data_IF_749111748872
#
_entry.id   IF_749111748872
#
_cell.length_a   1.000
_cell.length_b   1.000
_cell.length_c   1.000
_cell.angle_alpha   90.00
_cell.angle_beta   90.00
_cell.angle_gamma   90.00
#
_symmetry.space_group_name_H-M   'P 1'
#
loop_
_entity.id
_entity.type
_entity.pdbx_description
1 polymer ?
#
# COMPACT_ATOMS: atom_id res chain seq x y z
N UNK A 1 -27.36 22.68 -13.28
CA UNK A 1 -27.92 20.99 -13.59
C UNK A 1 -27.26 19.71 -14.53
N UNK A 2 -27.56 20.61 -16.14
CA UNK A 2 -26.93 20.04 -16.98
C UNK A 2 -25.15 19.77 -16.98
N UNK A 3 -24.50 20.15 -16.77
CA UNK A 3 -22.98 20.40 -16.84
C UNK A 3 -22.99 19.29 -15.56
N UNK A 4 -23.52 18.86 -14.42
CA UNK A 4 -23.17 18.14 -13.19
C UNK A 4 -23.92 16.72 -14.11
N UNK A 5 -24.75 16.77 -14.81
CA UNK A 5 -25.22 15.02 -15.77
C UNK A 5 -24.25 15.11 -16.58
N UNK A 6 -23.54 16.13 -17.45
CA UNK A 6 -22.29 16.13 -18.70
C UNK A 6 -21.67 15.42 -17.67
N UNK A 7 -20.67 15.67 -16.88
CA UNK A 7 -19.51 14.68 -15.88
C UNK A 7 -19.68 13.29 -15.44
N UNK A 8 -21.35 13.47 -14.81
CA UNK A 8 -21.40 12.08 -14.81
C UNK A 8 -21.59 11.24 -15.43
N UNK A 9 -21.71 11.45 -16.90
CA UNK A 9 -21.96 11.09 -17.79
C UNK A 9 -20.54 10.32 -18.43
N UNK A 10 -19.60 11.44 -18.45
CA UNK A 10 -18.43 11.21 -18.80
C UNK A 10 -17.71 10.14 -17.68
N UNK A 11 -17.98 10.59 -16.70
CA UNK A 11 -17.09 9.51 -15.65
C UNK A 11 -17.66 8.20 -15.89
N UNK A 12 -19.20 7.91 -16.27
CA UNK A 12 -19.61 6.98 -16.67
C UNK A 12 -19.30 6.32 -17.92
N UNK A 13 -18.77 7.14 -18.79
CA UNK A 13 -18.49 6.53 -20.31
C UNK A 13 -17.10 5.99 -19.69
N UNK A 14 -15.91 6.69 -19.10
CA UNK A 14 -14.81 6.89 -18.61
C UNK A 14 -14.77 5.27 -17.96
N UNK A 15 -15.87 5.18 -16.97
CA UNK A 15 -15.69 3.80 -16.20
C UNK A 15 -16.04 2.94 -16.66
N UNK A 16 -16.91 2.81 -17.93
CA UNK A 16 -17.39 1.76 -19.08
C UNK A 16 -15.85 1.59 -19.77
N UNK A 17 -15.17 2.35 -20.63
CA UNK A 17 -14.03 1.84 -20.98
C UNK A 17 -13.69 1.15 -20.47
N UNK A 18 -13.20 1.63 -19.28
CA UNK A 18 -11.74 0.96 -18.56
C UNK A 18 -12.57 -0.07 -17.90
N UNK A 19 -13.84 -0.32 -17.86
CA UNK A 19 -14.56 -2.16 -17.60
C UNK A 19 -14.26 -2.82 -18.99
N UNK A 20 -14.77 -2.18 -19.63
CA UNK A 20 -14.25 -2.73 -21.44
C UNK A 20 -13.06 -3.06 -21.82
N UNK A 21 -11.84 -2.17 -21.41
CA UNK A 21 -10.81 -2.05 -21.92
C UNK A 21 -10.31 -3.66 -22.03
N UNK A 22 -10.74 -4.46 -22.97
CA UNK A 22 -10.15 -5.82 -22.93
C UNK A 22 -9.18 -6.50 -22.41
N UNK A 23 -9.02 -7.45 -21.80
CA UNK A 23 -7.68 -8.31 -21.32
C UNK A 23 -6.55 -8.31 -22.63
N UNK A 24 -6.12 -8.36 -22.56
CA UNK A 24 -4.50 -8.33 -23.44
C UNK A 24 -5.17 -10.26 -23.29
N UNK A 25 -5.66 -10.54 -24.18
CA UNK A 25 -5.43 -12.66 -24.31
C UNK A 25 -3.96 -12.79 -23.94
N UNK A 26 -3.85 -13.21 -22.63
CA UNK A 26 -2.91 -13.89 -22.24
C UNK A 26 -3.93 -14.98 -21.13
N UNK A 27 -3.24 -16.20 -21.03
CA UNK A 27 -3.95 -17.39 -19.88
C UNK A 27 -3.16 -16.67 -18.97
N UNK A 28 -2.08 -16.05 -18.51
CA UNK A 28 -1.02 -15.73 -17.30
C UNK A 28 -2.04 -14.73 -16.26
N UNK A 29 -2.34 -15.33 -15.47
CA UNK A 29 -2.96 -14.73 -14.09
C UNK A 29 -2.31 -12.87 -14.06
N UNK A 30 -2.86 -12.11 -13.67
CA UNK A 30 -2.31 -10.77 -13.28
C UNK A 30 -2.70 -10.23 -12.03
N UNK A 31 -1.69 -9.60 -11.25
CA UNK A 31 -1.89 -9.47 -9.87
C UNK A 31 -1.23 -7.68 -9.85
N UNK A 32 -1.83 -7.19 -9.09
CA UNK A 32 -1.24 -5.36 -8.77
C UNK A 32 -1.10 -5.62 -7.45
N UNK A 33 -0.24 -5.21 -7.21
CA UNK A 33 0.80 -5.36 -5.70
C UNK A 33 0.93 -4.28 -5.61
N UNK A 34 0.09 -3.36 -4.46
CA UNK A 34 0.15 -1.43 -4.33
C UNK A 34 0.45 -1.18 -3.00
N UNK A 35 1.35 -0.25 -3.04
CA UNK A 35 2.14 -0.01 -1.74
C UNK A 35 2.23 1.67 -1.95
N UNK A 36 0.88 2.29 -1.31
CA UNK A 36 1.13 4.12 -1.27
C UNK A 36 2.48 4.71 -0.72
N UNK A 37 3.76 3.84 -0.69
CA UNK A 37 4.76 3.95 0.18
C UNK A 37 6.43 3.98 -0.95
N UNK A 38 7.04 3.85 -0.44
CA UNK A 38 8.51 3.49 -0.89
C UNK A 38 8.60 1.81 -0.98
N UNK A 39 9.08 1.30 -1.98
CA UNK A 39 8.63 0.05 -2.63
C UNK A 39 10.39 -0.45 -2.14
N UNK A 40 11.33 0.51 -2.67
CA UNK A 40 12.57 -0.38 -1.50
C UNK A 40 12.52 -0.30 0.29
N UNK A 41 11.33 0.21 0.57
CA UNK A 41 11.51 0.14 2.43
C UNK A 41 10.22 -0.43 2.41
N UNK A 42 9.49 -1.45 1.69
CA UNK A 42 8.54 -2.14 2.13
C UNK A 42 8.63 -3.82 1.44
N UNK A 43 9.74 -4.48 2.50
CA UNK A 43 9.98 -5.39 2.15
C UNK A 43 9.32 -6.70 2.16
N UNK A 44 8.08 -6.59 2.78
CA UNK A 44 6.75 -7.53 3.02
C UNK A 44 5.89 -7.83 1.61
N UNK A 45 5.71 -6.31 0.88
CA UNK A 45 5.21 -6.33 0.00
C UNK A 45 6.23 -7.04 -1.38
N UNK A 46 7.31 -6.63 -1.30
CA UNK A 46 8.24 -7.13 -2.23
C UNK A 46 8.51 -8.90 -2.20
N UNK A 47 8.94 -9.12 -0.92
CA UNK A 47 8.14 -10.95 -0.76
C UNK A 47 7.21 -11.04 -1.79
N UNK A 48 5.93 -10.74 -0.94
CA UNK A 48 4.50 -11.17 -2.23
C UNK A 48 4.88 -11.08 -3.49
N UNK A 49 5.30 -10.04 -3.87
CA UNK A 49 5.45 -10.10 -5.42
C UNK A 49 6.62 -10.91 -6.13
N UNK A 50 7.80 -11.91 -5.54
CA UNK A 50 8.27 -12.74 -5.65
C UNK A 50 7.64 -14.15 -5.46
N UNK A 51 6.86 -14.49 -4.63
CA UNK A 51 6.11 -15.70 -4.30
C UNK A 51 4.98 -15.63 -4.97
N UNK A 52 4.31 -14.18 -5.85
CA UNK A 52 3.16 -14.22 -6.81
C UNK A 52 4.08 -15.03 -8.34
N UNK A 53 4.96 -14.58 -8.73
CA UNK A 53 5.99 -14.30 -9.67
C UNK A 53 5.85 -15.81 -9.96
N UNK A 54 6.64 -16.70 -8.51
CA UNK A 54 6.96 -17.84 -8.61
C UNK A 54 5.29 -18.48 -8.96
N UNK A 55 4.18 -18.69 -8.98
CA UNK A 55 2.79 -19.13 -8.80
C UNK A 55 2.65 -18.55 -10.45
N UNK A 56 3.38 -17.91 -11.05
CA UNK A 56 3.69 -17.61 -12.52
C UNK A 56 2.24 -16.51 -12.76
N UNK A 57 2.00 -15.75 -12.06
CA UNK A 57 1.02 -14.19 -12.04
C UNK A 57 2.30 -13.50 -12.53
N UNK A 58 1.62 -12.93 -13.83
CA UNK A 58 2.40 -11.44 -14.00
C UNK A 58 1.97 -10.58 -13.02
N UNK A 59 2.92 -10.19 -12.23
CA UNK A 59 3.30 -9.08 -11.02
C UNK A 59 3.37 -7.60 -11.68
N UNK A 60 2.41 -6.50 -11.15
CA UNK A 60 2.71 -5.52 -11.47
C UNK A 60 2.73 -4.91 -10.43
N UNK A 61 3.99 -4.11 -9.50
CA UNK A 61 4.69 -3.88 -8.44
C UNK A 61 4.26 -2.36 -8.19
N UNK A 62 3.56 -1.56 -7.41
CA UNK A 62 2.95 -0.15 -7.97
C UNK A 62 3.18 0.18 -6.79
N UNK A 63 4.15 1.51 -6.45
CA UNK A 63 4.76 2.37 -5.68
C UNK A 63 5.33 3.54 -5.77
N UNK A 64 5.96 4.04 -4.95
CA UNK A 64 7.46 4.93 -5.12
C UNK A 64 8.19 4.49 -5.46
N UNK A 65 9.24 4.38 -6.40
CA UNK A 65 10.65 3.91 -6.89
C UNK A 65 11.94 5.58 -6.03
N UNK A 66 11.54 5.38 -5.05
CA UNK A 66 12.33 6.20 -4.44
C UNK A 66 13.80 5.41 -3.95
N UNK A 67 13.72 4.57 -2.98
CA UNK A 67 14.92 3.72 -2.74
C UNK A 67 15.17 2.72 -3.66
N UNK A 68 16.89 2.02 -3.45
CA UNK A 68 16.86 0.83 -4.37
C UNK A 68 16.07 -0.78 -4.04
N UNK A 69 15.77 -1.14 -5.31
CA UNK A 69 15.09 -2.56 -4.92
C UNK A 69 16.03 -3.60 -4.69
N UNK A 70 15.76 -4.82 -3.98
CA UNK A 70 16.23 -5.89 -3.77
C UNK A 70 16.50 -6.06 -5.42
N UNK A 71 17.77 -7.23 -4.75
CA UNK A 71 18.16 -7.60 -6.94
C UNK A 71 17.08 -8.68 -7.29
N UNK A 72 16.56 -9.33 -6.62
CA UNK A 72 15.32 -10.58 -6.58
C UNK A 72 14.20 -9.68 -7.37
N UNK A 73 13.46 -8.62 -7.40
CA UNK A 73 12.63 -7.91 -8.03
C UNK A 73 13.77 -6.86 -9.05
N UNK A 74 14.47 -6.48 -9.08
CA UNK A 74 15.17 -5.16 -10.22
C UNK A 74 15.78 -6.15 -11.07
N UNK A 75 16.17 -7.69 -10.76
CA UNK A 75 16.49 -8.12 -12.34
C UNK A 75 15.60 -9.03 -12.38
N UNK A 76 14.17 -9.27 -12.10
CA UNK A 76 13.05 -10.02 -12.72
C UNK A 76 12.01 -9.57 -13.66
N UNK A 77 12.21 -9.94 -14.81
CA UNK A 77 11.33 -9.61 -16.06
C UNK A 77 10.08 -9.38 -15.91
N UNK A 78 9.39 -10.65 -14.95
CA UNK A 78 8.02 -10.96 -14.65
C UNK A 78 7.57 -10.03 -13.87
N UNK A 79 8.62 -8.74 -12.80
CA UNK A 79 7.77 -8.37 -11.79
C UNK A 79 8.13 -6.62 -12.58
N UNK A 80 6.74 -6.34 -13.20
CA UNK A 80 6.98 -5.25 -13.63
C UNK A 80 6.79 -3.79 -12.53
N UNK A 81 7.81 -3.25 -12.84
CA UNK A 81 7.68 -1.74 -11.66
C UNK A 81 7.00 -0.93 -12.18
N UNK A 82 5.86 -0.37 -11.09
CA UNK A 82 5.25 0.87 -12.01
C UNK A 82 5.12 1.79 -10.35
N UNK A 83 5.97 2.98 -11.08
CA UNK A 83 6.53 4.30 -10.28
C UNK A 83 5.19 4.96 -9.94
N UNK A 84 4.48 5.71 -9.12
CA UNK A 84 3.81 6.75 -8.95
C UNK A 84 4.00 7.81 -9.54
N UNK A 85 3.21 9.15 -9.16
CA UNK A 85 3.81 10.26 -9.05
C UNK A 85 3.73 11.00 -8.12
N UNK A 86 4.74 11.28 -7.17
CA UNK A 86 5.25 11.74 -5.76
C UNK A 86 3.98 13.02 -5.90
N UNK A 87 3.51 13.43 -4.43
CA UNK A 87 2.64 14.64 -4.40
C UNK A 87 3.89 16.13 -4.37
N UNK A 88 3.67 16.92 -5.04
CA UNK A 88 4.25 17.92 -5.14
C UNK A 88 4.67 18.93 -4.20
N UNK A 89 5.71 19.25 -3.73
CA UNK A 89 5.78 20.50 -2.65
C UNK A 89 5.45 21.34 -2.56
N UNK A 90 3.88 21.82 -1.92
CA UNK A 90 3.05 22.91 -2.15
C UNK A 90 3.55 23.75 -0.92
N UNK A 91 4.50 24.81 -1.15
CA UNK A 91 4.59 25.85 -0.09
C UNK A 91 3.90 27.37 0.12
N UNK A 92 3.52 27.66 1.55
CA UNK A 92 2.56 28.70 1.66
C UNK A 92 0.99 28.52 1.72
N UNK A 93 0.99 27.10 2.02
CA UNK A 93 -0.64 26.90 1.96
C UNK A 93 -0.55 26.20 3.35
N UNK A 94 -1.54 25.95 4.17
CA UNK A 94 -2.09 25.96 5.33
C UNK A 94 -2.07 24.13 5.55
N UNK A 95 -1.66 23.41 6.56
CA UNK A 95 -1.38 21.98 6.80
C UNK A 95 -2.42 21.11 6.34
N UNK A 96 -3.67 21.31 6.49
CA UNK A 96 -4.73 20.71 6.14
C UNK A 96 -5.07 20.84 5.21
N UNK A 97 -4.86 22.09 4.35
CA UNK A 97 -4.90 21.52 2.91
C UNK A 97 -4.01 21.18 1.62
N UNK A 98 -2.88 21.13 2.27
CA UNK A 98 -1.70 20.34 2.10
C UNK A 98 -1.76 18.85 1.87
N UNK A 99 -2.61 18.67 3.21
CA UNK A 99 -3.28 16.96 3.25
C UNK A 99 -4.35 16.58 2.28
N UNK A 100 -5.43 17.35 2.43
CA UNK A 100 -6.26 17.26 1.16
C UNK A 100 -6.29 17.28 0.09
N UNK A 101 -5.16 17.94 -0.33
CA UNK A 101 -4.86 18.16 -1.64
C UNK A 101 -4.12 16.66 -2.11
N UNK A 102 -3.07 16.39 -0.73
CA UNK A 102 -2.06 15.01 -1.05
C UNK A 102 -3.43 13.68 -1.10
N UNK A 103 -4.31 13.93 -0.47
CA UNK A 103 -4.77 12.58 -0.52
C UNK A 103 -5.50 12.41 -2.12
N UNK A 104 -6.22 14.08 -2.44
CA UNK A 104 -6.33 13.16 -3.75
C UNK A 104 -5.61 13.37 -4.93
N UNK A 105 -4.29 13.99 -5.19
CA UNK A 105 -3.52 13.43 -5.92
C UNK A 105 -3.34 11.95 -5.73
N UNK A 106 -3.06 11.47 -4.70
CA UNK A 106 -2.49 10.23 -4.24
C UNK A 106 -3.71 9.10 -5.17
N UNK A 107 -4.90 9.78 -4.64
CA UNK A 107 -6.29 8.73 -4.85
C UNK A 107 -6.05 8.76 -6.45
N UNK A 108 -5.78 10.34 -7.10
CA UNK A 108 -5.90 10.00 -8.78
C UNK A 108 -4.89 9.63 -9.16
N UNK A 109 -3.76 9.88 -8.80
CA UNK A 109 -2.64 8.94 -10.09
C UNK A 109 -2.38 7.51 -9.83
N UNK A 110 -3.13 7.05 -7.98
CA UNK A 110 -3.23 5.50 -8.22
C UNK A 110 -4.16 4.75 -8.91
N UNK A 111 -5.49 5.61 -9.15
CA UNK A 111 -6.67 5.16 -10.05
C UNK A 111 -6.30 5.36 -11.85
N UNK A 112 -5.06 6.60 -11.83
CA UNK A 112 -5.17 6.58 -13.55
C UNK A 112 -3.55 5.23 -13.93
N UNK A 113 -3.25 5.33 -12.65
CA UNK A 113 -2.28 3.83 -12.86
C UNK A 113 -2.38 2.97 -13.08
N UNK A 114 -3.90 2.12 -12.26
CA UNK A 114 -4.34 1.17 -12.49
C UNK A 114 -4.80 1.17 -13.88
N UNK A 115 -5.83 2.44 -13.99
CA UNK A 115 -6.78 2.13 -15.18
C UNK A 115 -5.30 1.95 -16.65
N UNK A 116 -4.02 2.21 -16.68
CA UNK A 116 -3.35 1.80 -17.59
C UNK A 116 -3.03 0.42 -17.61
N UNK A 117 -2.90 -0.13 -16.46
CA UNK A 117 -2.26 -1.52 -16.48
C UNK A 117 -3.05 -2.45 -17.26
N UNK A 118 -2.67 -3.82 -17.42
CA UNK A 118 -3.35 -4.94 -17.60
C UNK A 118 -4.31 -5.06 -16.89
N UNK A 119 -5.74 -5.82 -16.69
CA UNK A 119 -6.73 -6.03 -16.29
C UNK A 119 -6.55 -7.50 -15.23
N UNK A 120 -6.17 -6.89 -13.55
CA UNK A 120 -5.98 -7.51 -12.53
C UNK A 120 -7.24 -8.74 -12.27
N UNK A 121 -6.61 -9.69 -12.31
CA UNK A 121 -7.40 -10.70 -11.14
C UNK A 121 -7.30 -10.84 -9.61
N UNK A 122 -6.52 -9.96 -9.48
CA UNK A 122 -6.04 -9.78 -7.86
C UNK A 122 -5.28 -8.12 -7.52
N UNK A 123 -5.84 -7.83 -6.85
CA UNK A 123 -5.39 -6.57 -6.52
C UNK A 123 -5.08 -6.61 -4.96
N UNK A 124 -3.88 -6.83 -4.31
CA UNK A 124 -3.24 -6.78 -3.01
C UNK A 124 -2.63 -5.32 -2.49
N UNK A 125 -3.53 -4.75 -1.56
CA UNK A 125 -3.02 -3.42 -1.18
C UNK A 125 -2.47 -3.72 0.50
N UNK A 126 -1.42 -2.94 0.76
CA UNK A 126 -0.54 -2.68 1.86
C UNK A 126 -1.32 -1.31 2.59
N UNK A 127 -1.73 -2.17 3.70
CA UNK A 127 -2.25 -0.89 5.09
C UNK A 127 -0.89 -0.65 6.11
N UNK A 128 -0.79 0.37 6.77
CA UNK A 128 -1.01 1.39 6.00
C UNK A 128 -0.29 2.45 4.82
N UNK A 129 -0.66 2.90 3.75
CA UNK A 129 -1.71 4.14 4.41
C UNK A 129 -3.13 3.84 3.61
N UNK A 130 -3.89 3.73 4.73
CA UNK A 130 -5.42 3.44 4.65
C UNK A 130 -6.09 3.96 3.37
N UNK A 131 -6.00 5.58 3.95
CA UNK A 131 -6.33 6.61 3.25
C UNK A 131 -5.60 7.20 2.02
N UNK A 132 -5.69 7.58 0.65
CA UNK A 132 -6.89 6.53 -0.40
C UNK A 132 -6.61 5.66 -0.36
N UNK A 133 -5.71 4.69 -0.57
CA UNK A 133 -5.45 3.24 -1.34
C UNK A 133 -6.08 2.03 -0.88
N UNK A 134 -7.16 2.08 0.27
CA UNK A 134 -7.89 0.94 0.25
C UNK A 134 -8.97 1.51 -0.53
N UNK A 135 -9.85 2.73 -0.66
CA UNK A 135 -10.43 2.62 -1.62
C UNK A 135 -10.41 2.59 -2.91
N UNK A 136 -9.41 3.23 -3.12
CA UNK A 136 -8.70 3.10 -4.62
C UNK A 136 -8.32 2.05 -5.13
N UNK A 137 -8.27 1.32 -4.40
CA UNK A 137 -8.17 -0.19 -5.12
C UNK A 137 -9.22 -1.28 -4.88
N UNK A 138 -10.04 -0.83 -4.08
CA UNK A 138 -11.79 -1.30 -3.98
C UNK A 138 -12.55 -1.20 -4.70
N UNK A 139 -12.04 0.24 -5.40
CA UNK A 139 -12.96 0.32 -6.05
C UNK A 139 -12.35 0.04 -7.97
N UNK A 140 -11.31 0.00 -8.06
CA UNK A 140 -10.98 -0.69 -8.94
C UNK A 140 -11.27 -2.43 -9.01
N UNK A 141 -10.85 -2.30 -8.32
CA UNK A 141 -11.00 -3.98 -7.94
C UNK A 141 -13.06 -4.69 -8.66
N UNK A 142 -13.54 -3.48 -7.89
CA UNK A 142 -15.11 -3.38 -8.29
C UNK A 142 -15.08 -3.42 -9.78
N UNK A 143 -14.59 -2.33 -10.63
CA UNK A 143 -14.41 -1.63 -12.01
C UNK A 143 -14.38 -2.54 -12.96
N UNK A 144 -13.26 -3.33 -12.31
CA UNK A 144 -12.53 -4.08 -13.16
C UNK A 144 -12.74 -5.72 -13.00
N UNK A 145 -13.48 -6.10 -12.06
CA UNK A 145 -14.26 -7.30 -12.08
C UNK A 145 -12.79 -8.37 -11.18
N UNK A 146 -12.38 -7.92 -10.21
CA UNK A 146 -10.74 -8.29 -9.64
C UNK A 146 -11.21 -8.26 -8.08
N UNK A 147 -10.31 -9.70 -7.53
CA UNK A 147 -10.61 -9.31 -5.91
C UNK A 147 -9.72 -8.89 -5.40
N UNK A 148 -10.14 -8.33 -4.29
CA UNK A 148 -9.26 -6.77 -3.18
C UNK A 148 -8.46 -8.22 -2.26
N UNK A 149 -7.22 -8.07 -1.73
CA UNK A 149 -6.61 -8.42 -0.69
C UNK A 149 -6.17 -7.21 0.02
N UNK A 150 -6.66 -7.49 1.05
CA UNK A 150 -5.92 -6.20 1.93
C UNK A 150 -4.91 -6.76 2.93
N UNK A 151 -3.76 -6.39 3.03
CA UNK A 151 -2.77 -6.70 3.90
C UNK A 151 -2.52 -5.77 5.01
N UNK A 152 -2.29 -5.91 6.03
CA UNK A 152 -3.02 -5.68 7.59
C UNK A 152 -1.72 -5.42 8.34
N UNK A 153 -0.35 -4.37 8.15
CA UNK A 153 0.23 -4.18 9.07
C UNK A 153 -0.03 -3.51 10.21
N UNK A 154 -0.63 -2.03 10.72
CA UNK A 154 -1.22 -1.35 11.05
C UNK A 154 -2.71 -0.56 11.21
N UNK A 155 -3.31 -0.02 11.95
CA UNK A 155 -4.28 1.10 11.63
C UNK A 155 -3.48 1.99 11.02
N UNK A 156 -4.68 2.71 10.09
CA UNK A 156 -4.08 4.08 9.44
C UNK A 156 -4.51 5.24 10.57
N UNK A 157 -5.90 4.80 11.12
CA UNK A 157 -6.78 5.60 12.47
C UNK A 157 -5.46 5.70 13.35
N UNK A 158 -5.18 4.88 13.84
CA UNK A 158 -4.21 4.86 14.77
C UNK A 158 -3.04 5.89 14.85
N UNK A 159 -2.43 5.58 13.38
CA UNK A 159 -1.45 6.39 13.00
C UNK A 159 -1.72 7.81 13.18
N UNK A 160 -3.22 8.19 12.58
CA UNK A 160 -3.78 9.70 12.71
C UNK A 160 -4.08 9.84 14.02
N UNK A 161 -4.36 8.89 14.91
CA UNK A 161 -4.68 9.11 16.29
C UNK A 161 -3.28 10.13 17.54
N UNK A 162 -2.04 9.26 17.04
CA UNK A 162 -0.74 9.64 17.43
C UNK A 162 -0.20 10.99 17.29
N UNK A 163 -1.45 11.78 16.13
CA UNK A 163 -0.87 12.90 15.91
C UNK A 163 -2.02 14.11 16.53
N UNK A 164 -3.56 13.52 16.23
CA UNK A 164 -4.64 14.62 16.80
C UNK A 164 -5.45 14.06 18.06
N UNK A 165 -4.62 13.13 18.51
CA UNK A 165 -5.48 12.14 19.96
C UNK A 165 -6.77 11.04 19.74
N UNK A 166 -6.80 9.93 20.07
CA UNK A 166 -7.71 9.13 20.24
C UNK A 166 -9.27 9.70 20.16
N UNK A 167 -9.06 10.91 20.45
CA UNK A 167 -10.62 10.95 20.98
C UNK A 167 -11.00 12.44 19.91
N UNK A 168 -10.76 12.48 18.66
CA UNK A 168 -10.57 13.65 17.67
C UNK A 168 -11.47 12.94 16.74
N UNK A 169 -12.79 13.77 16.20
CA UNK A 169 -13.73 13.33 15.41
C UNK A 169 -13.02 12.34 13.63
N UNK A 170 -12.11 13.36 13.61
CA UNK A 170 -11.73 12.91 11.98
C UNK A 170 -11.13 11.38 12.67
N UNK A 171 -10.49 10.66 13.74
CA UNK A 171 -9.90 9.72 13.92
C UNK A 171 -10.87 8.67 14.10
N UNK A 172 -12.42 8.73 14.58
CA UNK A 172 -13.27 8.13 14.62
C UNK A 172 -13.68 8.18 12.93
N UNK A 173 -14.01 9.06 12.21
CA UNK A 173 -14.38 8.67 11.03
C UNK A 173 -13.23 7.86 10.47
N UNK A 174 -12.03 7.83 10.12
CA UNK A 174 -11.00 6.73 9.58
C UNK A 174 -11.09 5.65 10.03
N UNK A 175 -11.56 5.62 11.37
CA UNK A 175 -11.34 4.37 12.27
C UNK A 175 -12.61 3.54 11.62
N UNK A 176 -13.79 4.20 11.38
CA UNK A 176 -14.96 3.55 10.49
C UNK A 176 -14.98 3.27 9.41
N UNK A 177 -14.40 4.44 8.35
CA UNK A 177 -14.09 3.93 6.98
C UNK A 177 -12.97 2.73 7.02
N UNK A 178 -12.19 2.28 7.74
CA UNK A 178 -10.98 1.51 7.99
C UNK A 178 -11.70 0.31 8.04
N UNK A 179 -12.06 -0.10 8.52
CA UNK A 179 -13.21 -1.26 8.98
C UNK A 179 -14.28 -1.22 8.15
N UNK A 180 -14.93 -0.48 7.67
CA UNK A 180 -15.90 -0.87 6.58
C UNK A 180 -15.08 -0.71 5.47
N UNK A 181 -14.42 -0.87 4.94
CA UNK A 181 -13.94 -1.52 3.61
C UNK A 181 -12.79 -2.44 3.67
N UNK A 182 -12.49 -2.60 5.20
CA UNK A 182 -11.89 -4.29 5.78
C UNK A 182 -12.85 -5.24 5.61
N UNK A 183 -14.31 -5.01 5.76
CA UNK A 183 -15.43 -5.96 5.44
C UNK A 183 -15.50 -5.82 3.78
N UNK A 184 -15.50 -5.21 3.06
CA UNK A 184 -15.87 -5.34 2.08
C UNK A 184 -14.90 -5.81 0.86
N UNK A 185 -13.90 -6.29 1.73
CA UNK A 185 -12.32 -6.74 0.55
C UNK A 185 -12.90 -8.56 0.82
N UNK A 186 -12.40 -9.33 -0.46
CA UNK A 186 -12.43 -10.12 -0.20
C UNK A 186 -11.38 -11.05 0.28
N UNK A 187 -10.36 -10.71 0.61
CA UNK A 187 -9.48 -11.75 1.72
C UNK A 187 -8.85 -10.37 2.10
N UNK A 188 -8.24 -10.62 3.40
CA UNK A 188 -7.98 -10.06 4.82
C UNK A 188 -6.50 -11.32 4.77
N UNK A 189 -5.36 -10.19 5.26
CA UNK A 189 -3.97 -10.83 5.62
C UNK A 189 -3.67 -10.14 6.39
N UNK A 190 -2.95 -10.49 7.33
CA UNK A 190 -2.56 -9.48 8.58
C UNK A 190 -1.11 -10.46 9.48
N UNK A 191 -0.13 -9.38 9.86
CA UNK A 191 1.28 -9.55 10.89
C UNK A 191 1.16 -10.48 11.61
N UNK A 192 0.17 -10.88 12.66
CA UNK A 192 0.10 -11.81 13.40
C UNK A 192 -1.21 -12.11 14.25
N UNK A 193 -1.24 -13.14 15.10
CA UNK A 193 -2.64 -13.90 15.41
C UNK A 193 -3.11 -12.82 16.27
N UNK A 194 -2.76 -11.85 17.05
CA UNK A 194 -2.90 -10.91 17.89
C UNK A 194 -3.61 -10.08 17.14
N UNK A 195 -3.42 -9.46 16.10
CA UNK A 195 -4.25 -8.33 15.20
C UNK A 195 -4.83 -9.25 13.86
N UNK A 196 -5.26 -10.65 13.83
CA UNK A 196 -6.25 -11.80 13.56
C UNK A 196 -7.52 -11.09 14.11
N UNK A 197 -7.60 -11.52 15.91
CA UNK A 197 -8.06 -11.71 16.65
C UNK A 197 -8.93 -10.21 16.95
N UNK A 198 -8.18 -8.83 16.85
CA UNK A 198 -8.46 -7.55 16.95
C UNK A 198 -9.47 -7.53 15.51
N UNK A 199 -8.86 -7.58 14.24
CA UNK A 199 -9.81 -7.66 13.13
C UNK A 199 -11.46 -8.35 12.92
N UNK A 200 -11.29 -9.61 13.93
CA UNK A 200 -12.22 -10.36 14.24
C UNK A 200 -13.27 -9.73 14.90
N UNK A 201 -13.00 -9.25 15.85
CA UNK A 201 -13.79 -8.28 16.81
C UNK A 201 -14.50 -7.39 16.13
N UNK A 202 -14.09 -6.69 14.53
CA UNK A 202 -14.57 -5.73 13.91
C UNK A 202 -15.28 -6.23 12.38
N UNK A 203 -15.41 -7.69 12.82
CA UNK A 203 -16.06 -8.74 11.37
C UNK A 203 -15.04 -8.89 10.49
N UNK A 204 -14.07 -8.54 10.60
CA UNK A 204 -12.98 -8.97 9.76
C UNK A 204 -11.97 -10.08 9.46
N UNK A 205 -12.44 -11.19 8.85
CA UNK A 205 -11.45 -12.44 8.93
C UNK A 205 -10.47 -12.54 8.20
N UNK A 206 -9.46 -12.33 8.89
CA UNK A 206 -7.83 -12.20 8.38
C UNK A 206 -6.97 -13.79 8.63
N UNK A 207 -6.34 -14.18 7.67
CA UNK A 207 -5.35 -15.05 7.31
C UNK A 207 -4.16 -14.30 7.87
N UNK A 208 -2.95 -15.33 8.86
CA UNK A 208 -1.82 -14.53 9.57
C UNK A 208 -0.80 -14.92 8.26
N UNK A 209 -0.08 -14.24 8.19
CA UNK A 209 0.95 -14.06 7.36
C UNK A 209 2.04 -13.69 7.68
N UNK A 210 2.80 -13.93 8.42
CA UNK A 210 4.07 -13.59 9.64
C UNK A 210 5.00 -12.99 8.36
N UNK A 211 6.01 -12.09 9.14
CA UNK A 211 7.11 -11.33 8.15
C UNK A 211 7.76 -12.59 8.08
N UNK A 212 8.74 -13.07 7.12
CA UNK A 212 9.73 -13.73 6.96
C UNK A 212 10.77 -12.39 6.61
N UNK A 213 11.90 -11.88 7.71
CA UNK A 213 13.04 -11.80 6.90
C UNK A 213 13.49 -12.52 5.66
N UNK A 214 13.83 -11.75 4.81
CA UNK A 214 14.65 -11.91 3.32
C UNK A 214 16.18 -12.20 4.29
N UNK A 215 16.25 -13.27 3.00
CA UNK A 215 18.15 -13.99 3.18
C UNK A 215 18.75 -12.97 2.90
N UNK A 216 18.59 -11.63 2.81
CA UNK A 216 19.46 -10.81 3.22
C UNK A 216 19.94 -10.23 4.75
N UNK A 217 18.76 -10.91 5.51
CA UNK A 217 19.00 -10.67 7.10
C UNK A 217 20.14 -12.35 7.78
N UNK A 218 20.91 -12.27 7.99
CA UNK A 218 22.05 -12.88 8.51
C UNK A 218 22.19 -12.87 10.16
N UNK A 219 22.85 -13.58 10.59
CA UNK A 219 23.12 -13.55 12.35
C UNK A 219 24.35 -12.61 11.81
N UNK A 220 24.86 -11.64 12.46
CA UNK A 220 26.14 -10.58 11.89
C UNK A 220 26.98 -11.23 12.65
N UNK A 221 28.13 -11.48 11.81
CA UNK A 221 29.82 -12.15 12.43
C UNK A 221 30.09 -10.90 13.69
N UNK A 222 31.10 -11.86 14.29
CA UNK A 222 31.94 -10.27 15.78
C UNK A 222 32.10 -9.31 14.78
N UNK A 223 32.97 -9.05 13.61
CA UNK A 223 33.35 -7.76 13.00
C UNK A 223 32.15 -7.13 12.62
N UNK A 224 31.59 -7.74 12.14
CA UNK A 224 30.05 -6.67 12.01
C UNK A 224 29.08 -6.08 13.24
N UNK A 225 29.31 -7.42 14.27
CA UNK A 225 28.60 -6.82 15.57
C UNK A 225 29.58 -5.41 16.26
N UNK A 226 30.48 -6.07 16.42
CA UNK A 226 31.98 -4.51 16.54
C UNK A 226 31.73 -3.07 15.78
N UNK A 227 32.08 -3.26 14.56
CA UNK A 227 31.46 -2.44 13.05
C UNK A 227 29.91 -1.81 13.66
N UNK A 228 28.91 -2.14 14.06
CA UNK A 228 27.80 -1.52 14.34
C UNK A 228 28.06 -0.97 15.60
N UNK A 229 28.63 -1.64 16.93
CA UNK A 229 28.84 -1.36 18.32
C UNK A 229 29.63 0.23 18.01
N UNK A 230 30.78 0.28 16.97
CA UNK A 230 31.61 1.57 16.99
C UNK A 230 30.69 2.41 16.06
N UNK A 231 29.82 2.60 15.27
CA UNK A 231 29.08 2.67 14.78
C UNK A 231 28.46 3.44 15.07
N UNK A 232 27.45 2.89 15.94
CA UNK A 232 26.30 3.37 17.34
C UNK A 232 27.28 4.47 17.94
N UNK A 233 28.02 4.04 18.68
CA UNK A 233 29.12 4.99 19.51
C UNK A 233 29.54 6.08 19.22
N UNK A 234 29.99 6.22 17.71
CA UNK A 234 29.86 7.32 17.24
C UNK A 234 28.68 8.99 16.93
N UNK A 235 27.33 7.57 16.46
CA UNK A 235 26.11 8.56 16.15
C UNK A 235 25.24 8.87 17.38
N UNK A 236 25.77 8.20 18.45
CA UNK A 236 24.98 8.19 19.87
C UNK A 236 25.89 8.66 20.83
N UNK A 237 26.58 9.70 20.45
CA UNK A 237 28.04 9.63 21.41
C UNK A 237 27.46 10.37 22.79
N UNK A 238 27.89 9.76 23.41
CA UNK A 238 27.24 9.61 24.74
C UNK A 238 27.02 10.92 25.76
N UNK A 239 25.92 11.64 25.70
CA UNK A 239 25.39 13.20 26.30
C UNK A 239 25.42 12.67 27.75
N UNK A 240 26.08 12.58 28.54
CA UNK A 240 26.42 12.29 30.05
C UNK A 240 24.62 13.35 30.91
N UNK A 241 24.39 11.85 31.07
CA UNK A 241 22.87 12.80 32.42
C UNK A 241 23.43 13.93 33.03
N UNK A 242 22.68 15.38 32.89
CA UNK A 242 23.28 15.85 34.16
C UNK A 242 22.33 15.47 34.82
N UNK A 243 22.94 15.26 35.83
CA UNK A 243 21.93 15.20 37.09
C UNK A 243 21.47 16.27 38.05
#
# INVERSE_FOLDING_TARGET
>A
MLTFLCALLVVGILLLVIKLRRPTISTQKCVHIVVLGDLGRSPRMCNHAIEFDKHKFNVQLIGYAESKLGRKIANNQNIQICDLKPFPKLDGLPAVLVYGLKILWQFGTLVFRLCQLPKPDLICVQNPPSIPAIFATFLMAKIRGARLIIDWHNYGYSMLALKHGFKHWIVHLCQRYEFLLGQLADINICVSNTFAKDLGVHMIKASVLYDKPTNLFHIPTIEEKHQILMKMNTQYAYTPFQG
#
